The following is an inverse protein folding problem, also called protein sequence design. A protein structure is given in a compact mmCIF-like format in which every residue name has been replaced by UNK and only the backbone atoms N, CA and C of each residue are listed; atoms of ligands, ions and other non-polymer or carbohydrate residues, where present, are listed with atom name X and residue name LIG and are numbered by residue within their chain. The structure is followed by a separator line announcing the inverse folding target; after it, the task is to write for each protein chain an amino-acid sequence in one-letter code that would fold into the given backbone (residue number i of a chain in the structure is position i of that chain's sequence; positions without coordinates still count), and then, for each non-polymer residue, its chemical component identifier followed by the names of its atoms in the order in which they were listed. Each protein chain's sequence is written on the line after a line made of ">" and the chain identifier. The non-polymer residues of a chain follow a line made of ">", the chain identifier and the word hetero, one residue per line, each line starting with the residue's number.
data_IF_126917759329
#
_entry.id   IF_126917759329
#
_cell.length_a   1.000
_cell.length_b   1.000
_cell.length_c   1.000
_cell.angle_alpha   90.00
_cell.angle_beta   90.00
_cell.angle_gamma   90.00
#
_symmetry.space_group_name_H-M   'P 1'
#
loop_
_entity.id
_entity.type
_entity.pdbx_description
1 polymer ?
#
# COMPACT_ATOMS: atom_id res chain seq x y z
N UNK A 1 6.01 -62.95 -26.41
CA UNK A 1 5.73 -61.55 -25.63
C UNK A 1 7.53 -61.11 -26.25
N UNK A 2 7.82 -59.78 -26.84
CA UNK A 2 7.12 -58.63 -26.92
C UNK A 2 7.09 -57.60 -27.75
N UNK A 3 7.33 -58.22 -29.41
CA UNK A 3 7.55 -56.85 -30.27
C UNK A 3 6.83 -55.83 -30.64
N UNK A 4 5.64 -56.35 -30.44
CA UNK A 4 4.23 -55.43 -30.41
C UNK A 4 4.11 -54.51 -29.14
N UNK A 5 4.58 -54.94 -28.02
CA UNK A 5 4.29 -54.38 -26.73
C UNK A 5 5.79 -53.49 -26.97
N UNK A 6 6.90 -53.57 -27.12
CA UNK A 6 7.81 -53.01 -27.63
C UNK A 6 7.76 -51.94 -28.30
N UNK A 7 7.51 -51.97 -29.37
CA UNK A 7 7.21 -50.84 -30.67
C UNK A 7 5.76 -49.91 -29.67
N UNK A 8 4.95 -50.51 -29.15
CA UNK A 8 4.01 -49.28 -28.63
C UNK A 8 4.59 -48.52 -27.53
N UNK A 9 5.53 -49.26 -26.54
CA UNK A 9 6.28 -48.94 -25.60
C UNK A 9 7.24 -47.69 -26.60
N UNK A 10 8.04 -47.98 -27.38
CA UNK A 10 8.62 -47.07 -28.07
C UNK A 10 7.85 -45.51 -28.84
N UNK A 11 6.42 -45.93 -29.29
CA UNK A 11 5.66 -44.97 -29.50
C UNK A 11 5.11 -43.97 -28.55
N UNK A 12 4.69 -44.73 -27.75
CA UNK A 12 4.04 -44.08 -26.28
C UNK A 12 5.04 -43.03 -25.55
N UNK A 13 6.33 -43.60 -25.55
CA UNK A 13 7.40 -43.47 -24.74
C UNK A 13 7.77 -41.69 -24.80
N UNK A 14 7.65 -40.98 -26.40
CA UNK A 14 7.64 -39.92 -26.36
C UNK A 14 6.20 -38.73 -26.02
N UNK A 15 5.41 -39.38 -25.93
CA UNK A 15 4.40 -38.62 -25.91
C UNK A 15 4.36 -38.50 -24.05
N UNK A 16 4.20 -39.62 -23.05
CA UNK A 16 4.30 -39.45 -21.94
C UNK A 16 5.79 -38.55 -21.31
N UNK A 17 6.99 -38.46 -22.00
CA UNK A 17 7.81 -37.69 -21.83
C UNK A 17 7.24 -36.15 -21.98
N UNK A 18 6.42 -35.82 -23.14
CA UNK A 18 5.47 -34.70 -23.00
C UNK A 18 4.89 -34.06 -21.89
N UNK A 19 4.06 -35.49 -21.66
CA UNK A 19 3.20 -34.59 -20.51
C UNK A 19 3.49 -34.80 -19.35
N UNK A 20 4.97 -35.64 -18.98
CA UNK A 20 5.99 -35.44 -17.73
C UNK A 20 6.16 -34.18 -17.93
N UNK A 21 7.25 -33.64 -19.09
CA UNK A 21 7.92 -32.31 -19.21
C UNK A 21 6.40 -30.98 -18.72
N UNK A 22 5.43 -31.41 -19.24
CA UNK A 22 4.02 -30.49 -19.23
C UNK A 22 3.98 -30.22 -17.24
N UNK A 23 3.81 -31.78 -16.89
CA UNK A 23 3.59 -31.82 -15.14
C UNK A 23 4.60 -30.92 -14.37
N UNK A 24 6.29 -31.13 -15.18
CA UNK A 24 7.07 -30.67 -14.26
C UNK A 24 7.15 -29.17 -14.54
N UNK A 25 6.94 -28.79 -15.85
CA UNK A 25 6.80 -27.36 -15.98
C UNK A 25 5.55 -26.19 -15.00
N UNK A 26 4.37 -27.40 -15.35
CA UNK A 26 3.25 -26.50 -14.85
C UNK A 26 3.64 -26.43 -12.91
N UNK A 27 3.90 -27.84 -12.37
CA UNK A 27 4.68 -27.88 -11.26
C UNK A 27 5.90 -26.40 -10.75
N UNK A 28 6.82 -26.09 -11.74
CA UNK A 28 7.29 -25.28 -11.45
C UNK A 28 6.71 -23.95 -11.43
N UNK A 29 5.95 -23.85 -12.70
CA UNK A 29 4.92 -22.49 -12.37
C UNK A 29 4.09 -22.14 -10.73
N UNK A 30 3.59 -23.08 -10.27
CA UNK A 30 3.10 -23.19 -9.23
C UNK A 30 4.15 -22.84 -7.99
N UNK A 31 5.37 -23.28 -8.03
CA UNK A 31 6.57 -23.31 -7.02
C UNK A 31 6.92 -21.81 -7.07
N UNK A 32 7.23 -21.03 -8.15
CA UNK A 32 7.70 -19.75 -8.67
C UNK A 32 6.11 -18.67 -8.39
N UNK A 33 5.21 -19.18 -8.50
CA UNK A 33 3.78 -17.98 -8.27
C UNK A 33 3.50 -18.16 -6.78
N UNK A 34 3.84 -19.28 -6.11
CA UNK A 34 4.01 -19.56 -4.43
C UNK A 34 5.26 -18.56 -4.30
N UNK A 35 6.18 -18.10 -4.50
CA UNK A 35 7.38 -17.54 -3.77
C UNK A 35 7.39 -16.29 -4.31
N UNK A 36 6.95 -15.96 -5.28
CA UNK A 36 6.55 -14.70 -5.68
C UNK A 36 5.88 -13.85 -4.75
N UNK A 37 4.76 -14.79 -4.50
CA UNK A 37 3.62 -14.27 -3.61
C UNK A 37 4.18 -14.48 -1.82
N UNK A 38 4.92 -14.67 -1.34
CA UNK A 38 6.07 -15.23 -0.13
C UNK A 38 6.22 -13.25 0.05
N UNK A 39 7.53 -13.33 -1.29
CA UNK A 39 8.42 -12.78 -1.63
C UNK A 39 7.55 -10.77 -1.36
N UNK A 40 6.39 -10.50 -2.29
CA UNK A 40 5.75 -10.09 -2.31
C UNK A 40 5.25 -9.61 -0.79
N UNK A 41 4.65 -10.37 0.28
CA UNK A 41 4.03 -10.42 1.56
C UNK A 41 5.49 -9.78 2.67
N UNK A 42 6.59 -9.55 1.97
CA UNK A 42 7.85 -10.01 3.25
C UNK A 42 8.50 -8.62 2.45
N UNK A 43 8.01 -7.78 1.58
CA UNK A 43 8.55 -6.24 1.37
C UNK A 43 10.11 -6.63 0.69
N UNK A 44 10.89 -7.61 0.00
CA UNK A 44 12.13 -7.63 -0.24
C UNK A 44 12.55 -7.97 -1.69
N UNK A 45 12.35 -5.83 -2.18
CA UNK A 45 12.74 -5.54 -3.15
C UNK A 45 13.83 -5.71 -4.50
N UNK A 46 14.73 -6.60 -3.20
CA UNK A 46 16.17 -7.18 -4.00
C UNK A 46 15.73 -8.36 -4.57
N UNK A 47 14.98 -9.14 -4.13
CA UNK A 47 14.52 -10.75 -4.66
C UNK A 47 13.61 -10.59 -5.59
N UNK A 48 12.45 -9.59 -5.52
CA UNK A 48 11.49 -9.89 -6.49
C UNK A 48 12.07 -9.35 -7.70
N UNK A 49 13.21 -8.78 -7.73
CA UNK A 49 14.03 -8.38 -8.93
C UNK A 49 14.45 -9.43 -9.82
N UNK A 50 15.01 -9.99 -9.22
CA UNK A 50 15.51 -11.80 -10.00
C UNK A 50 14.59 -12.69 -10.43
N UNK A 51 13.63 -12.80 -9.48
CA UNK A 51 11.90 -12.94 -9.80
C UNK A 51 11.22 -12.61 -11.06
N UNK A 52 11.07 -11.19 -11.17
CA UNK A 52 10.97 -10.69 -13.09
C UNK A 52 11.62 -10.89 -13.69
N UNK A 53 12.83 -10.87 -13.90
CA UNK A 53 13.45 -11.05 -14.70
C UNK A 53 13.73 -12.81 -15.24
N UNK A 54 13.46 -13.58 -14.39
CA UNK A 54 13.35 -14.68 -14.76
C UNK A 54 11.74 -15.00 -14.89
N UNK A 55 10.67 -14.38 -14.82
CA UNK A 55 9.25 -14.46 -15.00
C UNK A 55 9.14 -13.84 -16.92
N UNK A 56 10.07 -12.94 -16.76
CA UNK A 56 10.01 -12.18 -18.35
C UNK A 56 10.35 -12.90 -19.07
N UNK A 57 11.56 -13.44 -18.99
CA UNK A 57 12.15 -14.83 -20.29
C UNK A 57 11.66 -16.12 -20.35
N UNK A 58 10.49 -16.24 -19.72
CA UNK A 58 9.95 -17.40 -19.85
C UNK A 58 8.16 -17.08 -20.41
N UNK A 59 7.80 -15.78 -20.55
CA UNK A 59 6.99 -15.34 -21.23
C UNK A 59 5.99 -15.20 -22.32
N UNK A 60 5.95 -16.73 -22.78
CA UNK A 60 5.04 -17.08 -23.92
C UNK A 60 3.58 -17.15 -23.89
N UNK A 61 3.29 -17.17 -22.57
CA UNK A 61 1.76 -17.60 -22.89
C UNK A 61 0.76 -16.38 -22.18
N UNK A 62 1.36 -15.91 -21.47
CA UNK A 62 0.68 -14.86 -20.36
C UNK A 62 1.09 -13.72 -20.52
N UNK A 63 1.19 -12.30 -21.10
CA UNK A 63 1.42 -11.20 -21.07
C UNK A 63 0.90 -10.36 -20.40
N UNK A 64 -0.11 -10.60 -19.98
CA UNK A 64 -1.07 -9.78 -18.98
C UNK A 64 -0.26 -9.93 -17.49
N UNK A 65 0.56 -11.21 -17.50
CA UNK A 65 1.24 -11.02 -16.19
C UNK A 65 2.79 -10.62 -16.20
N UNK A 66 3.06 -10.19 -17.13
CA UNK A 66 4.51 -9.57 -17.20
C UNK A 66 4.14 -7.99 -16.88
N UNK A 67 3.33 -7.67 -17.55
CA UNK A 67 2.53 -5.90 -17.10
C UNK A 67 2.23 -5.72 -15.44
N UNK A 68 1.55 -6.42 -14.93
CA UNK A 68 1.27 -7.14 -13.59
C UNK A 68 2.58 -6.84 -12.45
N UNK A 69 3.28 -7.87 -12.93
CA UNK A 69 4.55 -7.60 -12.55
C UNK A 69 5.46 -6.83 -12.44
N UNK A 70 5.92 -5.99 -13.69
CA UNK A 70 6.70 -4.80 -13.80
C UNK A 70 5.90 -3.60 -13.31
N UNK A 71 4.31 -3.63 -13.05
CA UNK A 71 3.41 -2.54 -12.48
C UNK A 71 3.62 -2.63 -10.76
N UNK A 72 3.64 -3.62 -10.82
CA UNK A 72 4.22 -3.63 -8.84
C UNK A 72 5.92 -3.72 -8.16
N UNK A 73 6.77 -4.11 -9.29
CA UNK A 73 7.84 -3.23 -9.23
C UNK A 73 7.64 -1.54 -9.15
N UNK A 74 6.81 -1.12 -10.30
CA UNK A 74 6.99 0.29 -10.73
C UNK A 74 6.59 1.01 -9.05
N UNK A 75 5.63 0.04 -8.65
CA UNK A 75 4.79 0.68 -7.32
C UNK A 75 6.00 0.76 -5.94
N UNK A 76 6.59 -0.66 -5.86
CA UNK A 76 7.64 -0.91 -5.20
C UNK A 76 8.72 0.53 -5.38
N UNK A 77 9.08 1.13 -6.60
CA UNK A 77 9.90 2.13 -6.68
C UNK A 77 9.67 3.47 -6.45
N UNK A 78 8.55 3.57 -6.47
CA UNK A 78 7.58 5.07 -6.27
C UNK A 78 7.55 5.45 -7.29
N UNK A 79 7.18 4.92 -8.78
CA UNK A 79 7.01 5.05 -9.86
C UNK A 79 5.61 5.33 -10.18
N UNK A 80 4.65 5.52 -9.65
CA UNK A 80 3.10 5.22 -9.50
C UNK A 80 2.34 5.27 -11.13
N UNK A 81 3.03 6.39 -11.54
CA UNK A 81 2.48 7.05 -13.20
C UNK A 81 2.64 5.59 -13.81
N UNK A 82 3.90 5.03 -14.08
CA UNK A 82 3.99 4.38 -14.94
C UNK A 82 4.27 3.06 -14.13
N UNK A 83 3.16 3.03 -13.10
CA UNK A 83 2.51 1.49 -12.38
C UNK A 83 1.47 1.66 -13.00
N UNK A 84 0.73 2.68 -12.96
CA UNK A 84 -1.09 2.86 -13.48
C UNK A 84 -1.09 2.85 -15.13
N UNK A 85 0.35 3.37 -15.63
CA UNK A 85 0.04 2.45 -17.02
C UNK A 85 0.29 1.10 -17.34
N UNK A 86 1.20 0.82 -16.70
CA UNK A 86 1.18 -0.84 -16.71
C UNK A 86 -0.01 -1.54 -16.31
N UNK A 87 -0.77 -1.14 -14.85
CA UNK A 87 -1.84 -2.10 -14.76
C UNK A 87 -3.08 -1.56 -15.87
N UNK A 88 -3.16 -0.99 -16.35
CA UNK A 88 -4.49 -0.08 -17.24
C UNK A 88 -3.87 -0.91 -18.51
N UNK A 89 -2.76 -0.97 -18.79
CA UNK A 89 -2.78 -2.05 -20.14
C UNK A 89 -2.92 -3.35 -19.73
N UNK A 90 -2.49 -3.95 -18.48
CA UNK A 90 -2.75 -5.19 -18.42
C UNK A 90 -4.11 -5.22 -18.25
N UNK A 91 -5.31 -4.80 -17.81
CA UNK A 91 -6.76 -4.88 -17.96
C UNK A 91 -6.82 -5.03 -19.02
N UNK A 92 -6.60 -3.89 -19.94
CA UNK A 92 -7.01 -4.05 -21.19
C UNK A 92 -6.71 -5.47 -22.31
N UNK A 93 -5.99 -5.88 -21.62
CA UNK A 93 -5.74 -7.34 -22.26
C UNK A 93 -5.85 -8.17 -21.45
N UNK A 94 -6.62 -8.36 -20.37
CA UNK A 94 -7.15 -9.42 -19.44
C UNK A 94 -8.73 -10.00 -19.74
N UNK A 95 -8.97 -10.64 -19.51
CA UNK A 95 -10.34 -11.29 -19.16
C UNK A 95 -11.43 -10.28 -18.45
N UNK A 96 -12.64 -10.22 -17.94
CA UNK A 96 -13.28 -9.47 -17.51
C UNK A 96 -13.30 -10.25 -16.07
N UNK A 97 -13.60 -11.41 -16.30
CA UNK A 97 -13.80 -12.71 -15.64
C UNK A 97 -12.79 -12.83 -14.37
N UNK A 98 -10.91 -12.15 -14.57
CA UNK A 98 -10.06 -12.85 -13.89
C UNK A 98 -9.06 -11.07 -14.23
N UNK A 99 -9.69 -10.38 -13.71
CA UNK A 99 -9.44 -8.79 -13.75
C UNK A 99 -9.31 -8.51 -12.50
N UNK A 100 -9.80 -8.88 -11.63
CA UNK A 100 -9.61 -8.71 -9.95
C UNK A 100 -8.43 -8.03 -9.17
N UNK A 101 -7.50 -8.59 -9.48
CA UNK A 101 -6.52 -7.94 -8.74
C UNK A 101 -5.79 -6.87 -9.40
N UNK A 102 -5.95 -7.13 -10.61
CA UNK A 102 -5.36 -5.90 -11.84
C UNK A 102 -6.62 -4.38 -11.18
N UNK A 103 -7.57 -4.71 -10.93
CA UNK A 103 -8.41 -3.84 -10.92
C UNK A 103 -8.16 -2.91 -9.87
N UNK A 104 -7.95 -3.82 -8.46
CA UNK A 104 -7.34 -3.47 -7.02
C UNK A 104 -6.24 -3.15 -7.20
N UNK A 105 -5.28 -3.33 -7.85
CA UNK A 105 -3.60 -2.66 -7.85
C UNK A 105 -4.11 -1.54 -8.52
N UNK A 106 -4.85 -1.23 -9.85
CA UNK A 106 -5.25 0.00 -10.47
C UNK A 106 -5.92 1.05 -9.14
N UNK A 107 -6.63 0.28 -8.72
CA UNK A 107 -7.53 1.26 -7.98
C UNK A 107 -6.66 2.14 -6.57
N UNK A 108 -5.80 1.20 -6.16
CA UNK A 108 -4.42 1.43 -5.25
C UNK A 108 -3.65 2.23 -5.45
N UNK A 109 -2.98 2.44 -7.08
CA UNK A 109 -1.74 3.24 -7.37
C UNK A 109 -3.12 4.30 -8.00
N UNK A 110 -3.76 4.42 -8.38
CA UNK A 110 -4.74 5.62 -8.58
C UNK A 110 -5.40 6.50 -7.45
N UNK A 111 -5.64 5.69 -6.53
CA UNK A 111 -6.11 6.71 -5.16
C UNK A 111 -4.60 7.26 -4.51
N UNK A 112 -3.60 6.18 -4.39
CA UNK A 112 -2.46 7.11 -3.77
C UNK A 112 -1.50 8.22 -5.07
N UNK A 113 -1.70 8.56 -5.96
CA UNK A 113 -1.84 9.42 -6.33
C UNK A 113 -2.24 10.49 -6.44
N UNK A 114 -3.71 10.26 -5.98
CA UNK A 114 -4.74 11.48 -5.58
C UNK A 114 -4.53 11.58 -4.34
N UNK A 115 -3.99 10.90 -3.41
CA UNK A 115 -3.45 11.14 -2.19
C UNK A 115 -2.20 12.23 -2.23
N UNK A 116 -1.30 11.93 -3.05
CA UNK A 116 0.00 12.94 -3.19
C UNK A 116 -0.48 13.80 -3.70
N UNK A 117 -1.54 13.89 -4.77
CA UNK A 117 -2.08 15.09 -5.07
C UNK A 117 -2.43 16.03 -4.23
N UNK A 118 -3.51 15.71 -3.17
CA UNK A 118 -3.79 16.25 -2.28
C UNK A 118 -2.90 17.44 -1.59
N UNK A 119 -1.57 16.54 -0.82
CA UNK A 119 -0.80 16.72 -0.04
C UNK A 119 -0.26 17.54 -0.74
N UNK A 120 -0.24 17.86 -2.00
CA UNK A 120 0.31 18.60 -3.10
C UNK A 120 -0.41 20.03 -3.34
N UNK A 121 -1.66 19.75 -2.30
CA UNK A 121 -2.49 20.64 -2.59
C UNK A 121 -2.94 21.62 -3.91
N UNK A 122 -3.09 20.12 -4.64
CA UNK A 122 -3.21 20.08 -5.99
C UNK A 122 -4.66 19.61 -6.54
N UNK A 123 -6.18 19.94 -5.12
CA UNK A 123 -7.33 19.21 -5.23
C UNK A 123 -7.57 18.94 -7.14
N UNK A 124 -7.50 19.56 -7.92
CA UNK A 124 -7.87 19.63 -8.84
C UNK A 124 -7.43 17.56 -9.81
N UNK A 125 -6.22 17.75 -9.57
CA UNK A 125 -5.38 16.31 -9.85
C UNK A 125 -6.20 15.57 -9.26
N UNK A 126 -5.86 15.65 -7.84
CA UNK A 126 -6.24 14.90 -6.76
C UNK A 126 -8.00 14.13 -7.25
N UNK A 127 -9.02 15.15 -7.47
CA UNK A 127 -10.05 14.88 -7.84
C UNK A 127 -10.16 14.30 -9.08
N UNK A 128 -9.25 14.41 -10.02
CA UNK A 128 -9.24 13.30 -11.01
C UNK A 128 -8.56 12.23 -10.94
N UNK A 129 -7.75 11.90 -10.23
CA UNK A 129 -6.90 10.33 -9.87
C UNK A 129 -8.12 10.04 -8.72
N UNK A 130 -8.87 10.38 -7.66
CA UNK A 130 -9.84 10.02 -7.18
C UNK A 130 -10.73 9.45 -8.04
N UNK A 131 -11.43 9.91 -9.18
CA UNK A 131 -12.46 9.65 -10.01
C UNK A 131 -12.81 8.21 -10.64
N UNK A 132 -10.84 8.72 -11.23
CA UNK A 132 -10.60 7.38 -12.05
C UNK A 132 -10.36 6.29 -11.41
N UNK A 133 -10.06 6.54 -9.81
CA UNK A 133 -10.21 5.07 -9.24
C UNK A 133 -11.35 4.45 -8.77
N UNK A 134 -12.37 5.83 -8.64
CA UNK A 134 -13.84 5.49 -8.71
C UNK A 134 -14.68 4.58 -9.83
N UNK A 135 -13.91 5.15 -10.82
CA UNK A 135 -14.93 4.19 -12.00
C UNK A 135 -14.20 2.55 -12.02
N UNK A 136 -13.01 2.57 -11.84
CA UNK A 136 -12.15 1.18 -11.42
C UNK A 136 -13.15 0.07 -10.24
N UNK A 137 -13.47 0.69 -9.40
CA UNK A 137 -14.50 0.52 -8.62
C UNK A 137 -16.04 -0.17 -9.06
N UNK A 138 -16.40 0.52 -9.47
CA UNK A 138 -17.80 0.90 -10.11
C UNK A 138 -17.68 -0.12 -11.67
N UNK A 139 -16.77 -0.28 -11.95
CA UNK A 139 -16.64 -0.95 -13.26
C UNK A 139 -16.20 -2.89 -13.05
N UNK A 140 -16.19 -2.93 -11.85
CA UNK A 140 -15.50 -3.98 -11.52
C UNK A 140 -16.75 -5.42 -11.37
N UNK A 141 -16.34 -6.27 -11.49
CA UNK A 141 -17.29 -7.62 -11.40
C UNK A 141 -17.44 -7.36 -9.78
N UNK A 142 -18.73 -8.38 -8.76
CA UNK A 142 -19.19 -8.56 -7.92
C UNK A 142 -18.10 -9.71 -7.22
N UNK A 143 -17.75 -9.19 -6.19
CA UNK A 143 -17.03 -9.93 -5.30
C UNK A 143 -15.42 -9.62 -5.28
N UNK A 144 -15.29 -8.02 -6.40
CA UNK A 144 -13.88 -7.92 -6.14
C UNK A 144 -13.60 -6.59 -5.23
N UNK A 145 -14.30 -5.46 -5.48
CA UNK A 145 -14.65 -4.87 -4.04
C UNK A 145 -16.35 -5.14 -3.38
N UNK A 146 -17.12 -4.90 -3.80
CA UNK A 146 -18.46 -4.59 -3.39
C UNK A 146 -18.82 -6.58 -2.91
N UNK A 147 -18.95 -6.77 -1.80
CA UNK A 147 -19.12 -8.24 -1.54
C UNK A 147 -18.23 -8.92 -1.38
N UNK A 148 -16.53 -8.41 -1.72
CA UNK A 148 -15.33 -9.04 -1.68
C UNK A 148 -15.47 -10.64 -1.30
N UNK A 149 -14.99 -11.20 -1.70
CA UNK A 149 -14.63 -12.82 -1.83
C UNK A 149 -13.43 -13.60 -1.18
N UNK A 150 -12.53 -12.34 -0.71
CA UNK A 150 -11.44 -11.83 -0.17
C UNK A 150 -11.32 -13.15 1.26
N UNK A 151 -10.23 -14.07 1.35
CA UNK A 151 -10.41 -15.00 2.85
C UNK A 151 -9.99 -13.85 4.16
N UNK A 152 -9.27 -12.77 3.78
CA UNK A 152 -8.96 -12.03 4.63
C UNK A 152 -9.72 -11.24 5.05
N UNK A 153 -10.42 -11.38 5.94
CA UNK A 153 -11.67 -10.51 6.61
C UNK A 153 -11.14 -9.05 6.38
N UNK A 154 -10.15 -8.53 6.68
CA UNK A 154 -9.63 -6.91 7.16
C UNK A 154 -9.38 -6.65 5.63
N UNK A 155 -8.39 -7.27 5.00
CA UNK A 155 -8.98 -6.76 3.36
C UNK A 155 -10.13 -6.73 2.62
N UNK A 156 -11.09 -8.16 2.76
CA UNK A 156 -12.18 -7.73 2.28
C UNK A 156 -13.21 -6.60 2.33
N UNK A 157 -12.69 -5.73 3.86
CA UNK A 157 -13.57 -4.89 4.84
C UNK A 157 -13.04 -3.54 4.15
N UNK A 158 -11.79 -3.91 3.53
CA UNK A 158 -10.94 -2.18 3.06
C UNK A 158 -11.59 -2.36 1.51
N UNK A 159 -11.54 -3.72 0.52
CA UNK A 159 -11.82 -3.48 -0.62
C UNK A 159 -14.12 -3.30 -0.68
N UNK A 160 -14.28 -3.58 0.24
CA UNK A 160 -15.78 -3.15 0.18
C UNK A 160 -15.95 -1.86 0.63
N UNK A 161 -15.04 -1.15 1.29
CA UNK A 161 -15.27 0.40 1.77
C UNK A 161 -14.82 1.16 0.83
N UNK A 162 -13.70 0.76 -0.38
CA UNK A 162 -13.06 1.44 -1.48
C UNK A 162 -13.80 2.68 -1.98
N UNK A 163 -15.14 2.33 -2.61
CA UNK A 163 -16.23 3.26 -3.38
C UNK A 163 -16.65 4.47 -2.26
N UNK A 164 -16.81 4.11 -0.43
CA UNK A 164 -17.81 4.94 -0.36
C UNK A 164 -15.74 6.08 0.40
N UNK A 165 -15.11 5.25 0.84
CA UNK A 165 -13.80 6.09 1.05
C UNK A 165 -13.49 6.89 -0.32
N UNK A 166 -13.44 6.58 -1.36
CA UNK A 166 -12.44 7.56 -2.61
C UNK A 166 -13.98 8.85 -2.73
N UNK A 167 -15.35 7.84 -2.58
CA UNK A 167 -16.03 9.42 -2.55
C UNK A 167 -15.92 10.50 -1.15
N UNK A 168 -15.33 9.80 -0.05
CA UNK A 168 -15.33 10.63 0.61
C UNK A 168 -14.03 11.63 0.22
N UNK A 169 -12.69 11.55 0.16
CA UNK A 169 -11.81 11.91 -0.68
C UNK A 169 -12.01 12.79 -1.47
N UNK A 170 -12.95 12.42 -2.65
CA UNK A 170 -13.45 13.39 -3.98
C UNK A 170 -14.32 14.58 -3.14
N UNK A 171 -14.95 14.35 -2.43
CA UNK A 171 -15.83 15.65 -1.22
C UNK A 171 -14.09 16.38 -0.47
N UNK A 172 -13.85 15.91 -0.15
CA UNK A 172 -12.32 16.56 0.75
C UNK A 172 -11.54 17.59 -0.48
N UNK A 173 -11.10 16.73 -1.77
CA UNK A 173 -10.53 17.59 -3.07
C UNK A 173 -10.49 18.26 -3.29
N UNK A 174 -11.68 19.22 -3.41
CA UNK A 174 -11.92 20.71 -3.52
C UNK A 174 -12.45 21.70 -2.27
N UNK A 175 -12.30 20.98 -0.47
CA UNK A 175 -12.52 21.72 0.69
C UNK A 175 -11.25 22.49 0.66
N UNK A 176 -11.71 23.79 0.94
CA UNK A 176 -10.32 24.77 1.37
C UNK A 176 -9.89 24.52 2.82
N UNK A 177 -8.86 24.64 3.05
CA UNK A 177 -8.37 24.24 4.47
C UNK A 177 -8.88 25.35 5.19
N UNK A 178 -9.83 24.63 6.35
CA UNK A 178 -10.39 25.81 7.09
C UNK A 178 -8.98 26.57 7.84
N UNK A 179 -9.55 27.97 7.92
CA UNK A 179 -8.35 28.94 8.55
C UNK A 179 -8.61 28.82 10.23
N UNK A 180 -7.09 28.43 10.45
CA UNK A 180 -6.94 27.85 11.83
C UNK A 180 -8.06 28.90 12.78
N UNK A 181 -8.63 28.59 14.10
CA UNK A 181 -9.42 29.13 14.64
C UNK A 181 -8.63 30.17 15.32
N UNK A 182 -9.11 31.66 14.86
CA UNK A 182 -8.58 33.18 15.49
C UNK A 182 -8.11 32.74 17.39
N UNK A 183 -6.46 32.91 17.25
CA UNK A 183 -6.67 32.88 19.17
C UNK A 183 -7.23 33.31 19.89
N UNK A 184 -7.54 32.81 21.08
CA UNK A 184 -8.60 33.40 21.81
C UNK A 184 -7.95 34.91 22.34
N UNK A 185 -9.04 35.38 22.36
CA UNK A 185 -8.75 37.08 23.14
C UNK A 185 -8.12 36.58 24.28
N UNK A 186 -7.00 37.32 24.77
CA UNK A 186 -6.14 37.69 26.07
C UNK A 186 -7.01 38.18 27.24
N UNK A 187 -6.85 37.49 27.82
CA UNK A 187 -8.32 38.29 29.36
C UNK A 187 -7.24 39.87 29.23
N UNK A 188 -8.00 40.80 30.02
CA UNK A 188 -7.66 42.06 30.42
C UNK A 188 -6.52 41.81 31.46
N UNK A 189 -5.33 43.05 31.56
CA UNK A 189 -4.47 42.98 32.04
C UNK A 189 -5.07 43.10 33.87
N UNK A 190 -4.33 42.66 34.43
CA UNK A 190 -4.66 42.41 36.02
C UNK A 190 -4.27 43.67 36.70
N UNK A 191 -5.17 44.46 37.32
CA UNK A 191 -4.43 45.78 38.08
C UNK A 191 -3.29 45.59 39.11
N UNK A 192 -2.38 47.01 38.63
CA UNK A 192 -0.87 47.05 39.46
C UNK A 192 -1.13 46.33 40.93
N UNK A 193 -0.23 45.73 41.65
CA UNK A 193 -0.15 44.87 42.53
C UNK A 193 0.36 46.28 43.90
N UNK A 194 -0.12 46.40 44.66
CA UNK A 194 0.50 47.38 45.83
C UNK A 194 1.98 46.80 46.16
N UNK A 195 2.82 48.38 46.74
CA UNK A 195 4.27 48.32 46.70
C UNK A 195 4.72 47.22 48.26
N UNK A 196 5.27 46.46 47.62
CA UNK A 196 5.88 45.24 48.96
C UNK A 196 7.27 46.15 48.89
N UNK A 197 7.70 46.00 50.45
CA UNK A 197 9.14 46.10 50.35
C UNK A 197 10.07 44.52 50.70
N UNK A 198 10.91 44.55 49.54
CA UNK A 198 11.94 43.98 50.60
C UNK A 198 11.98 42.31 51.21
N UNK A 199 12.00 41.25 50.06
CA UNK A 199 13.58 40.41 50.44
C UNK A 199 13.21 39.42 49.27
N UNK A 200 14.80 39.60 48.79
CA UNK A 200 15.38 38.35 47.99
C UNK A 200 14.95 36.40 48.44
N UNK A 201 14.17 36.64 47.53
CA UNK A 201 14.32 34.57 47.37
C UNK A 201 14.06 34.11 45.94
N UNK A 202 15.11 34.23 45.45
CA UNK A 202 15.06 33.76 43.91
C UNK A 202 14.76 32.16 43.91
N UNK A 203 13.14 31.70 44.18
CA UNK A 203 13.10 30.30 43.40
C UNK A 203 12.47 30.54 42.00
N UNK A 204 14.12 29.76 41.00
CA UNK A 204 13.61 30.05 39.69
C UNK A 204 12.71 28.56 39.62
N UNK A 205 11.15 28.81 39.84
CA UNK A 205 10.26 28.25 39.31
C UNK A 205 10.76 27.88 37.94
N UNK A 206 11.51 27.16 37.55
CA UNK A 206 11.27 25.94 35.43
C UNK A 206 11.52 27.18 34.57
N UNK A 207 12.47 26.60 33.82
CA UNK A 207 12.76 27.44 32.17
C UNK A 207 11.68 26.62 31.40
N UNK A 208 11.11 27.58 30.42
CA UNK A 208 10.32 27.17 29.21
C UNK A 208 10.89 25.56 28.96
N UNK A 209 9.95 25.11 28.16
CA UNK A 209 9.94 23.80 27.47
C UNK A 209 10.02 24.30 26.32
N UNK A 210 10.99 23.58 25.31
CA UNK A 210 11.22 24.18 24.05
C UNK A 210 11.81 25.14 23.68
N UNK A 211 13.50 25.08 24.50
CA UNK A 211 15.09 25.59 24.13
C UNK A 211 15.63 24.52 23.38
N UNK A 212 15.73 24.64 22.44
CA UNK A 212 16.31 23.19 21.79
C UNK A 212 17.86 23.15 21.76
N UNK A 213 18.94 24.19 23.04
CA UNK A 213 20.01 24.48 23.63
C UNK A 213 20.66 23.59 25.08
N UNK A 214 19.16 23.25 25.48
CA UNK A 214 19.49 22.99 27.25
C UNK A 214 18.91 21.41 27.64
N UNK A 215 19.51 19.95 27.37
CA UNK A 215 19.37 18.86 27.77
C UNK A 215 19.61 17.65 26.56
N UNK A 216 20.06 16.57 26.80
CA UNK A 216 19.98 15.67 25.75
C UNK A 216 18.74 15.16 25.48
N UNK A 217 18.21 15.41 24.48
CA UNK A 217 17.26 14.82 23.70
C UNK A 217 16.72 13.54 23.84
N UNK A 218 17.84 12.41 23.72
CA UNK A 218 17.61 11.00 24.28
C UNK A 218 17.42 10.61 25.24
N UNK A 219 18.11 11.26 26.70
CA UNK A 219 17.45 11.25 27.85
C UNK A 219 16.08 11.39 28.33
N UNK A 220 15.40 12.35 27.68
CA UNK A 220 14.02 12.62 27.50
C UNK A 220 12.46 11.73 26.84
N UNK A 221 13.80 11.36 26.17
CA UNK A 221 13.16 9.74 25.37
C UNK A 221 12.82 9.01 25.96
N UNK A 222 13.72 8.69 26.75
CA UNK A 222 13.93 7.55 27.46
C UNK A 222 12.89 7.58 28.82
N UNK A 223 13.63 8.54 29.25
CA UNK A 223 11.97 8.85 30.79
C UNK A 223 10.55 9.04 29.90
N UNK A 224 10.23 9.27 29.01
CA UNK A 224 9.36 9.18 28.07
C UNK A 224 8.63 7.53 28.62
N UNK A 225 9.67 6.38 27.48
CA UNK A 225 9.31 5.43 27.24
C UNK A 225 9.03 4.34 29.04
N UNK A 226 10.26 4.68 30.03
CA UNK A 226 9.84 3.84 30.94
C UNK A 226 8.53 4.60 31.51
N UNK A 227 7.92 6.06 31.57
CA UNK A 227 6.91 6.20 32.09
C UNK A 227 5.81 5.31 31.52
N UNK A 228 5.43 5.43 29.79
CA UNK A 228 4.65 4.46 29.22
C UNK A 228 5.31 3.50 29.38
N UNK A 229 6.44 2.37 29.96
CA UNK A 229 6.04 1.08 30.65
C UNK A 229 5.84 0.75 32.17
N UNK A 230 5.71 2.08 33.10
CA UNK A 230 5.36 1.86 33.97
C UNK A 230 3.89 1.85 34.42
N UNK A 231 2.98 2.48 33.09
CA UNK A 231 1.74 2.73 33.08
C UNK A 231 1.37 1.62 32.84
N UNK A 232 1.42 0.78 32.18
CA UNK A 232 1.11 -0.64 31.39
C UNK A 232 1.14 -1.82 32.30
N UNK A 233 1.87 -1.79 33.40
CA UNK A 233 2.17 -2.59 34.85
C UNK A 233 1.46 -2.52 35.81
N UNK A 234 0.33 -1.30 35.69
CA UNK A 234 -0.08 -0.74 37.01
C UNK A 234 -1.69 -1.12 37.38
N UNK A 235 -2.44 -1.90 35.99
CA UNK A 235 -3.46 -2.43 35.84
C UNK A 235 -3.90 -3.32 36.23
#
# INVERSE_FOLDING_TARGET
>A
MNRQRRRLLVLSAPVAMVVLLVVVKLWSVVIAGGSAASDFAERNSGALRGDVDTLDVLNVIEPAKALVAAGSLAVLEDRLEDADGLFAEALDRSDPARSCAIRIDLEFVRETLGDRSSTALDGASAASWYRRALAVVESAPQGCFRGSTDIDEQRRALLDAAAARLAAKLATAFAVPAAPPPPPVAPPPPPPPPPSSSNTRIDEGGPLRLNPDTGDPLERLQQILRDAAAAQNGG
#
